data_IF_107110869808
#
_entry.id   IF_107110869808
#
_cell.length_a   1.000
_cell.length_b   1.000
_cell.length_c   1.000
_cell.angle_alpha   90.00
_cell.angle_beta   90.00
_cell.angle_gamma   90.00
#
_symmetry.space_group_name_H-M   'P 1'
#
loop_
_entity.id
_entity.type
_entity.pdbx_description
1 polymer ?
#
# COMPACT_ATOMS: atom_id res chain seq x y z
N UNK A 1 -17.85 -16.21 17.46
CA UNK A 1 -17.02 -16.61 18.53
C UNK A 1 -15.39 -15.90 18.31
N UNK A 2 -14.99 -16.76 17.53
CA UNK A 2 -13.33 -16.40 16.57
C UNK A 2 -13.45 -15.22 16.55
N UNK A 3 -13.74 -14.42 15.95
CA UNK A 3 -13.77 -12.71 15.71
C UNK A 3 -13.41 -12.76 16.76
N UNK A 4 -14.31 -12.57 17.92
CA UNK A 4 -14.11 -12.00 19.30
C UNK A 4 -12.86 -12.15 20.17
N UNK A 5 -12.79 -13.39 19.87
CA UNK A 5 -11.19 -14.11 20.24
C UNK A 5 -10.07 -13.49 19.85
N UNK A 6 -10.09 -13.59 18.50
CA UNK A 6 -9.23 -12.60 18.05
C UNK A 6 -8.98 -10.73 18.22
N UNK A 7 -10.30 -10.31 18.57
CA UNK A 7 -10.34 -9.18 18.19
C UNK A 7 -9.97 -8.80 19.91
N UNK A 8 -10.16 -9.36 20.79
CA UNK A 8 -9.95 -9.07 22.11
C UNK A 8 -8.50 -9.60 22.48
N UNK A 9 -7.27 -10.35 21.53
CA UNK A 9 -6.26 -11.00 21.92
C UNK A 9 -5.44 -9.83 20.96
N UNK A 10 -5.36 -10.14 19.85
CA UNK A 10 -4.82 -9.12 18.76
C UNK A 10 -4.93 -7.82 18.77
N UNK A 11 -6.28 -7.40 18.73
CA UNK A 11 -6.52 -5.52 19.11
C UNK A 11 -6.35 -5.47 20.09
N UNK A 12 -5.83 -6.04 21.40
CA UNK A 12 -5.48 -5.58 22.79
C UNK A 12 -3.96 -5.73 22.47
N UNK A 13 -3.63 -7.13 22.12
CA UNK A 13 -1.98 -6.33 21.53
C UNK A 13 -1.52 -5.52 20.82
N UNK A 14 -2.40 -4.87 19.78
CA UNK A 14 -1.89 -3.87 18.87
C UNK A 14 -2.22 -2.87 19.83
N UNK A 15 -3.26 -2.60 20.62
CA UNK A 15 -3.92 -1.04 21.68
C UNK A 15 -2.96 -0.99 22.27
N UNK A 16 -2.22 -2.06 23.07
CA UNK A 16 -1.46 -1.97 24.01
C UNK A 16 0.49 -1.86 23.81
N UNK A 17 0.50 -2.37 22.53
CA UNK A 17 1.59 -1.98 21.84
C UNK A 17 2.08 -0.47 21.05
N UNK A 18 1.06 -0.35 20.69
CA UNK A 18 1.37 0.72 19.62
C UNK A 18 0.52 1.99 19.88
N UNK A 19 -0.40 1.85 21.16
CA UNK A 19 -1.30 2.72 21.33
C UNK A 19 -1.74 4.10 20.17
N UNK A 20 -2.35 3.36 19.12
CA UNK A 20 -3.02 4.36 18.25
C UNK A 20 -4.08 5.34 19.16
N UNK A 21 -4.10 6.76 18.30
CA UNK A 21 -5.01 7.78 18.84
C UNK A 21 -6.06 7.66 17.85
N UNK A 22 -6.88 7.91 18.21
CA UNK A 22 -8.19 8.43 17.36
C UNK A 22 -9.22 9.36 17.66
N UNK A 23 -9.84 9.88 16.43
CA UNK A 23 -10.58 11.46 16.65
C UNK A 23 -11.62 10.91 15.77
N UNK A 24 -12.83 11.30 16.43
CA UNK A 24 -14.00 11.07 15.75
C UNK A 24 -14.59 9.43 15.86
N UNK A 25 -14.42 8.83 16.91
CA UNK A 25 -14.99 7.85 16.99
C UNK A 25 -16.43 8.20 17.45
N UNK A 26 -16.94 8.45 17.36
CA UNK A 26 -18.70 8.83 18.10
C UNK A 26 -19.38 9.05 16.57
N UNK A 27 -18.56 9.00 15.47
CA UNK A 27 -19.28 9.35 14.32
C UNK A 27 -19.44 8.01 13.57
N UNK A 28 -18.48 7.20 14.27
CA UNK A 28 -19.39 5.52 14.02
C UNK A 28 -20.60 4.70 14.45
N UNK A 29 -21.76 4.82 13.82
CA UNK A 29 -22.71 4.41 14.53
C UNK A 29 -22.84 3.14 15.48
N UNK A 30 -23.43 3.01 16.41
CA UNK A 30 -23.49 2.03 17.17
C UNK A 30 -24.32 0.79 16.93
N UNK A 31 -25.05 1.03 15.59
CA UNK A 31 -25.75 -0.09 15.37
C UNK A 31 -26.12 0.21 13.82
N UNK A 32 -26.71 -0.41 12.92
CA UNK A 32 -27.27 -0.46 11.68
C UNK A 32 -25.74 -0.60 10.71
N UNK A 33 -25.95 -0.66 9.29
CA UNK A 33 -24.56 -0.69 8.41
C UNK A 33 -23.93 0.51 8.42
N UNK A 34 -22.54 0.38 7.64
CA UNK A 34 -22.10 1.98 7.64
C UNK A 34 -20.99 1.64 6.88
N UNK A 35 -20.49 2.19 5.84
CA UNK A 35 -18.98 1.70 5.17
C UNK A 35 -18.21 2.58 5.75
N UNK A 36 -17.02 2.53 5.68
CA UNK A 36 -16.04 2.88 6.51
C UNK A 36 -14.86 2.90 5.22
N UNK A 37 -15.02 4.17 4.68
CA UNK A 37 -14.44 4.69 3.38
C UNK A 37 -12.29 5.37 3.80
N UNK A 38 -11.19 4.79 3.57
CA UNK A 38 -10.23 4.94 4.23
C UNK A 38 -9.09 5.10 3.04
N UNK A 39 -8.16 5.94 3.19
CA UNK A 39 -7.43 5.96 2.38
C UNK A 39 -6.51 4.90 3.23
N UNK A 40 -5.17 4.38 2.06
CA UNK A 40 -4.59 2.93 2.28
C UNK A 40 -2.88 2.99 2.50
N UNK A 41 -2.30 3.35 3.15
CA UNK A 41 -1.18 3.49 3.46
C UNK A 41 0.06 2.43 3.38
N UNK A 42 -0.78 1.29 4.33
CA UNK A 42 0.27 0.35 4.89
C UNK A 42 -1.10 -1.26 4.65
N UNK A 43 -0.69 -2.02 4.89
CA UNK A 43 -0.81 -3.03 5.26
C UNK A 43 -1.63 -3.22 6.88
N UNK A 44 -0.77 -2.67 7.34
CA UNK A 44 -1.61 -2.64 9.15
C UNK A 44 -2.79 -1.88 9.17
N UNK A 45 -3.30 -0.93 7.51
CA UNK A 45 -3.98 -0.22 8.15
C UNK A 45 -5.52 -1.10 8.65
N UNK A 46 -5.83 -2.22 7.64
CA UNK A 46 -6.89 -3.31 7.57
C UNK A 46 -6.73 -3.83 9.46
N UNK A 47 -6.12 -3.93 10.36
CA UNK A 47 -5.87 -4.19 11.51
C UNK A 47 -6.05 -3.31 12.59
N UNK A 48 -5.25 -1.73 12.56
CA UNK A 48 -5.66 -0.81 13.40
C UNK A 48 -6.97 -0.04 13.36
N UNK A 49 -7.47 0.03 12.11
CA UNK A 49 -8.88 0.32 12.07
C UNK A 49 -9.79 -0.39 13.30
N UNK A 50 -9.77 -2.14 12.72
CA UNK A 50 -11.07 -2.97 13.47
C UNK A 50 -10.41 -2.84 14.72
N UNK A 51 -8.97 -2.98 15.44
CA UNK A 51 -9.03 -2.76 16.81
C UNK A 51 -9.48 -1.79 17.64
N UNK A 52 -9.45 -0.60 16.72
CA UNK A 52 -9.63 0.60 17.74
C UNK A 52 -11.52 0.54 17.97
N UNK A 53 -12.41 -0.37 16.91
CA UNK A 53 -13.59 -0.31 16.82
C UNK A 53 -14.51 -1.26 17.50
N UNK A 54 -15.50 -0.87 18.37
CA UNK A 54 -16.01 -1.62 19.43
C UNK A 54 -16.96 -3.16 18.30
N UNK A 55 -17.64 -2.22 17.27
CA UNK A 55 -18.07 -2.99 16.05
C UNK A 55 -16.77 -4.14 15.37
N UNK A 56 -17.34 -5.39 14.50
CA UNK A 56 -16.88 -5.39 13.47
C UNK A 56 -16.37 -5.00 12.40
N UNK A 57 -15.20 -4.74 11.99
CA UNK A 57 -15.37 -4.07 10.44
C UNK A 57 -15.29 -5.07 9.87
N UNK A 58 -15.50 -5.62 8.38
CA UNK A 58 -15.29 -6.35 7.11
C UNK A 58 -14.64 -6.30 5.89
N UNK A 59 -13.33 -6.11 6.01
CA UNK A 59 -12.42 -5.93 4.53
C UNK A 59 -12.43 -6.59 3.59
N UNK A 60 -12.25 -6.47 2.28
CA UNK A 60 -12.33 -7.23 1.32
C UNK A 60 -10.77 -7.43 0.52
N UNK A 61 -10.04 -8.48 1.48
CA UNK A 61 -8.55 -8.66 1.58
C UNK A 61 -8.65 -10.28 -0.96
N UNK A 62 -7.56 -9.93 -0.77
CA UNK A 62 -6.61 -10.76 -2.11
C UNK A 62 -7.31 -12.13 -1.84
N UNK A 63 -7.88 -13.07 -3.05
CA UNK A 63 -8.19 -14.42 -2.55
C UNK A 63 -7.19 -15.07 -2.13
N UNK A 64 -5.69 -14.57 -2.54
CA UNK A 64 -4.70 -15.64 -2.83
C UNK A 64 -4.35 -15.49 -0.96
N UNK A 65 -4.43 -14.56 -0.10
CA UNK A 65 -4.18 -15.05 1.32
C UNK A 65 -4.90 -15.80 1.97
N UNK A 66 -5.93 -16.47 1.08
CA UNK A 66 -6.94 -17.41 1.78
C UNK A 66 -6.88 -18.73 0.88
N UNK A 67 -6.68 -19.07 -0.55
CA UNK A 67 -6.42 -20.25 -0.91
C UNK A 67 -4.39 -20.36 -1.14
N UNK A 68 -3.75 -19.75 -0.53
CA UNK A 68 -1.87 -20.80 -0.45
C UNK A 68 -2.11 -21.66 -0.01
N UNK A 69 -1.05 -22.31 -0.52
CA UNK A 69 -1.32 -23.75 0.01
C UNK A 69 -0.08 -23.93 1.09
N UNK A 70 -0.80 -25.60 1.51
CA UNK A 70 0.53 -25.62 3.08
C UNK A 70 0.05 -25.37 4.31
N UNK A 71 0.79 -25.69 5.13
CA UNK A 71 0.01 -25.24 6.76
C UNK A 71 0.60 -24.01 6.53
N UNK A 72 1.36 -23.21 6.38
CA UNK A 72 1.41 -21.33 6.12
C UNK A 72 0.31 -21.28 5.65
N UNK A 73 -0.09 -21.32 4.65
CA UNK A 73 -1.36 -20.67 3.86
C UNK A 73 -2.47 -20.72 4.26
N UNK A 74 -2.70 -22.16 5.43
CA UNK A 74 -3.95 -22.53 6.41
C UNK A 74 -4.19 -21.60 7.37
N UNK A 75 -2.55 -21.57 7.68
CA UNK A 75 -2.61 -20.41 9.07
C UNK A 75 -2.95 -18.92 8.49
N UNK A 76 -2.56 -18.34 7.59
CA UNK A 76 -2.82 -17.17 7.07
C UNK A 76 -4.46 -17.20 6.66
N UNK A 77 -5.11 -18.27 6.08
CA UNK A 77 -6.06 -17.73 5.93
C UNK A 77 -7.16 -17.93 6.70
N UNK A 78 -7.02 -18.64 7.96
CA UNK A 78 -7.52 -18.59 9.35
C UNK A 78 -7.86 -17.26 9.92
N UNK A 79 -6.54 -16.62 9.88
CA UNK A 79 -6.16 -15.47 10.42
C UNK A 79 -6.76 -14.15 9.75
N UNK A 80 -6.91 -14.28 8.50
CA UNK A 80 -7.77 -13.37 7.71
C UNK A 80 -8.82 -13.24 8.30
N UNK A 81 -9.54 -14.94 7.80
CA UNK A 81 -11.28 -14.85 8.40
C UNK A 81 -11.35 -14.79 9.52
N UNK A 82 -10.49 -14.52 11.04
CA UNK A 82 -10.57 -14.47 11.62
C UNK A 82 -10.49 -12.75 12.31
N UNK A 83 -10.02 -12.29 11.74
CA UNK A 83 -9.96 -10.88 11.72
C UNK A 83 -11.25 -9.97 10.60
N UNK A 84 -11.67 -10.85 10.22
CA UNK A 84 -12.93 -10.60 9.27
C UNK A 84 -12.74 -9.91 7.85
N UNK A 85 -11.74 -10.22 7.97
CA UNK A 85 -11.45 -10.51 6.15
C UNK A 85 -11.77 -11.13 4.92
N UNK A 86 -12.58 -10.65 3.69
CA UNK A 86 -13.51 -11.51 3.29
C UNK A 86 -12.70 -11.39 1.54
N UNK A 87 -12.31 -12.97 1.26
CA UNK A 87 -11.64 -13.30 -0.12
C UNK A 87 -12.11 -12.37 -0.88
N UNK A 88 -11.84 -11.73 -2.03
CA UNK A 88 -12.01 -11.40 -3.31
C UNK A 88 -10.91 -11.65 -4.47
N UNK A 89 -11.47 -12.21 -5.28
CA UNK A 89 -10.62 -12.43 -6.50
C UNK A 89 -10.90 -11.03 -7.25
N UNK A 90 -8.89 -10.41 -7.40
CA UNK A 90 -8.59 -9.11 -7.91
C UNK A 90 -7.88 -9.96 -9.19
N UNK A 91 -8.17 -10.78 -9.81
CA UNK A 91 -7.03 -10.99 -10.83
C UNK A 91 -7.57 -10.31 -12.04
N UNK A 92 -8.54 -10.02 -11.87
CA UNK A 92 -9.05 -8.55 -13.49
C UNK A 92 -10.14 -9.70 -14.82
N UNK A 93 -10.19 -10.44 -13.81
CA UNK A 93 -11.67 -11.67 -14.50
C UNK A 93 -12.67 -10.72 -14.52
N UNK A 94 -13.04 -10.68 -16.39
CA UNK A 94 -14.84 -10.61 -15.80
C UNK A 94 -15.49 -11.04 -14.79
N UNK A 95 -16.02 -9.85 -13.81
CA UNK A 95 -16.59 -9.73 -12.78
C UNK A 95 -16.35 -10.46 -11.25
N UNK A 96 -15.40 -10.00 -11.13
CA UNK A 96 -14.46 -9.56 -10.01
C UNK A 96 -14.93 -8.26 -9.38
N UNK A 97 -14.97 -7.18 -10.06
CA UNK A 97 -15.13 -5.97 -9.60
C UNK A 97 -16.80 -6.45 -9.23
N UNK A 98 -17.78 -7.23 -9.70
CA UNK A 98 -18.90 -7.25 -9.17
C UNK A 98 -19.32 -8.21 -7.73
N UNK A 99 -18.27 -9.06 -7.86
CA UNK A 99 -18.56 -10.11 -6.44
C UNK A 99 -17.86 -9.42 -5.49
N UNK A 100 -16.90 -8.32 -5.80
CA UNK A 100 -16.34 -7.62 -4.88
C UNK A 100 -17.92 -6.82 -3.82
N UNK A 101 -18.35 -5.64 -4.76
CA UNK A 101 -19.36 -5.14 -4.50
C UNK A 101 -20.78 -5.82 -4.44
N UNK A 102 -20.88 -7.25 -4.10
CA UNK A 102 -22.05 -8.18 -3.67
C UNK A 102 -21.71 -8.57 -2.44
N UNK A 103 -20.26 -8.67 -2.12
CA UNK A 103 -20.21 -9.14 -0.53
C UNK A 103 -20.27 -7.95 0.13
N UNK A 104 -19.64 -6.72 -0.78
CA UNK A 104 -19.73 -5.43 0.20
C UNK A 104 -21.60 -5.20 0.72
N UNK A 105 -22.29 -5.76 -0.10
CA UNK A 105 -23.64 -5.13 -0.08
C UNK A 105 -24.02 -6.40 1.29
N UNK A 106 -23.75 -8.01 1.24
CA UNK A 106 -24.59 -8.71 1.87
C UNK A 106 -23.84 -8.41 3.34
N UNK A 107 -22.45 -7.64 3.64
CA UNK A 107 -22.12 -7.13 4.80
C UNK A 107 -22.66 -5.90 5.32
N UNK A 108 -23.33 -5.07 4.57
CA UNK A 108 -23.84 -4.18 5.10
C UNK A 108 -25.91 -4.18 5.37
N UNK A 109 -26.30 -5.27 4.84
CA UNK A 109 -27.83 -6.10 4.69
C UNK A 109 -27.67 -6.88 5.84
N UNK A 110 -26.58 -7.36 6.73
CA UNK A 110 -26.41 -8.01 7.90
C UNK A 110 -26.33 -6.44 9.11
N UNK A 111 -26.05 -5.54 9.07
CA UNK A 111 -26.36 -4.34 9.74
C UNK A 111 -24.58 -4.43 10.07
N UNK A 112 -23.73 -4.76 9.47
CA UNK A 112 -22.24 -4.82 9.98
C UNK A 112 -21.73 -3.63 9.00
N UNK A 113 -20.40 -3.34 9.85
CA UNK A 113 -19.37 -2.46 8.94
C UNK A 113 -18.94 -2.55 7.84
N UNK A 114 -18.57 -2.08 6.66
CA UNK A 114 -18.18 -2.53 5.66
C UNK A 114 -16.71 -1.41 5.62
N UNK A 115 -15.66 -2.53 5.23
CA UNK A 115 -14.65 -1.56 5.41
C UNK A 115 -13.86 -1.36 3.74
N UNK A 116 -13.68 -0.01 2.80
CA UNK A 116 -12.92 0.01 1.46
C UNK A 116 -12.62 1.41 1.69
N UNK A 117 -11.29 0.97 1.09
CA UNK A 117 -10.18 1.79 0.33
C UNK A 117 -10.53 2.14 -1.22
N UNK A 118 -10.41 3.16 -1.06
CA UNK A 118 -11.20 3.88 -2.85
C UNK A 118 -10.41 4.10 -3.93
N UNK A 119 -8.88 4.11 -3.51
CA UNK A 119 -7.65 4.06 -4.33
C UNK A 119 -7.56 3.03 -4.81
N UNK A 120 -8.17 1.46 -3.90
CA UNK A 120 -8.19 0.21 -4.74
C UNK A 120 -6.89 -0.33 -4.55
N UNK A 121 -5.87 0.25 -4.17
CA UNK A 121 -4.26 -0.60 -3.89
C UNK A 121 -3.27 0.75 -2.90
N UNK A 122 -2.65 0.37 -1.74
CA UNK A 122 -1.69 1.20 -1.45
C UNK A 122 -1.61 2.18 -1.96
N UNK A 123 -1.06 3.44 -1.09
CA UNK A 123 -0.37 4.46 -1.70
C UNK A 123 1.17 4.11 -1.84
N UNK A 124 2.03 4.12 -2.70
CA UNK A 124 3.05 3.85 -2.92
C UNK A 124 4.07 4.74 -1.99
N UNK A 125 3.82 5.94 -2.01
CA UNK A 125 4.90 6.95 -1.40
C UNK A 125 4.07 8.17 -0.34
N UNK A 126 3.29 8.06 0.39
CA UNK A 126 2.38 8.27 1.10
C UNK A 126 1.30 9.46 0.86
N UNK A 127 1.13 9.97 -0.42
CA UNK A 127 0.12 10.32 -0.68
C UNK A 127 -1.04 10.32 -1.17
N UNK A 128 -2.43 10.80 -1.22
CA UNK A 128 -3.18 10.79 -1.41
C UNK A 128 -3.41 10.53 -3.17
N UNK A 129 -4.16 9.30 -3.71
CA UNK A 129 -4.54 8.89 -4.81
C UNK A 129 -5.79 8.99 -5.03
N UNK A 130 -5.90 9.24 -6.73
CA UNK A 130 -7.53 9.36 -7.40
C UNK A 130 -8.30 7.83 -6.87
N UNK A 131 -9.33 7.83 -6.72
CA UNK A 131 -10.56 7.26 -5.87
C UNK A 131 -10.79 6.32 -7.18
N UNK A 132 -11.26 5.17 -7.24
CA UNK A 132 -11.65 4.64 -8.64
C UNK A 132 -13.35 4.52 -8.15
N UNK A 133 -13.97 5.22 -9.34
CA UNK A 133 -15.31 4.93 -9.45
C UNK A 133 -15.74 3.83 -9.68
N UNK A 134 -17.03 3.55 -9.10
CA UNK A 134 -17.33 2.48 -9.46
C UNK A 134 -17.67 1.24 -8.20
N UNK A 135 -16.37 0.78 -7.59
CA UNK A 135 -16.48 0.30 -6.05
C UNK A 135 -17.49 0.47 -5.17
N UNK A 136 -16.44 1.62 -4.20
CA UNK A 136 -17.67 2.51 -3.19
C UNK A 136 -18.75 3.04 -3.41
N UNK A 137 -18.81 3.93 -4.66
CA UNK A 137 -20.00 4.83 -4.94
C UNK A 137 -21.03 3.79 -5.41
N UNK A 138 -20.86 2.50 -5.97
CA UNK A 138 -21.88 1.20 -6.73
C UNK A 138 -22.47 0.46 -4.67
N UNK A 139 -21.90 0.20 -4.23
CA UNK A 139 -21.56 -0.52 -2.70
C UNK A 139 -22.82 0.96 -1.73
N UNK A 140 -22.33 2.09 -2.00
CA UNK A 140 -23.00 2.95 -0.99
C UNK A 140 -24.43 3.42 -1.50
N UNK A 141 -24.12 3.70 -2.84
CA UNK A 141 -25.89 3.68 -3.62
C UNK A 141 -26.66 2.65 -3.67
N UNK A 142 -26.34 1.74 -3.92
CA UNK A 142 -27.39 0.27 -3.81
C UNK A 142 -27.67 0.23 -2.30
N UNK A 143 -26.92 0.53 -1.42
CA UNK A 143 -27.19 -0.31 0.08
C UNK A 143 -28.00 0.95 0.15
N UNK A 144 -27.83 1.75 0.09
CA UNK A 144 -28.22 3.35 0.56
C UNK A 144 -27.90 3.53 2.58
N UNK A 145 -26.33 2.57 2.51
CA UNK A 145 -25.71 2.81 4.21
C UNK A 145 -24.98 4.11 4.26
N UNK A 146 -24.78 4.91 5.37
CA UNK A 146 -23.76 5.92 5.45
C UNK A 146 -22.42 5.89 5.18
N UNK A 147 -21.59 6.48 4.20
CA UNK A 147 -20.27 6.46 3.82
C UNK A 147 -19.43 7.35 4.98
N UNK A 148 -18.76 6.63 5.75
CA UNK A 148 -17.84 7.02 7.26
C UNK A 148 -16.80 7.36 6.24
N UNK A 149 -16.16 8.46 5.97
CA UNK A 149 -14.70 8.93 5.63
C UNK A 149 -13.63 8.93 6.89
N UNK A 150 -12.34 7.96 6.50
CA UNK A 150 -11.46 7.35 7.63
C UNK A 150 -9.75 8.16 7.34
N UNK A 151 -8.95 8.82 7.72
CA UNK A 151 -7.72 8.61 7.43
C UNK A 151 -6.73 8.28 8.45
N UNK A 152 -6.46 6.94 7.65
CA UNK A 152 -5.45 6.50 8.78
C UNK A 152 -4.15 7.45 8.61
N UNK A 153 -3.04 7.41 9.61
CA UNK A 153 -2.01 8.61 9.69
C UNK A 153 -1.24 7.85 10.24
N UNK A 154 0.49 7.58 9.65
CA UNK A 154 1.71 7.52 9.52
C UNK A 154 1.50 6.17 9.59
N UNK A 155 0.97 5.30 9.43
CA UNK A 155 1.34 3.99 8.97
C UNK A 155 1.86 3.29 7.86
N UNK A 156 2.40 4.07 6.74
CA UNK A 156 3.48 3.87 6.17
C UNK A 156 4.73 3.98 6.66
N UNK A 157 4.80 4.87 7.90
CA UNK A 157 6.28 5.42 8.85
C UNK A 157 6.23 3.44 9.38
N UNK A 158 5.11 3.08 10.44
CA UNK A 158 4.94 1.78 10.33
C UNK A 158 5.47 0.88 10.43
N UNK A 159 5.44 0.63 8.81
CA UNK A 159 4.75 -0.76 8.30
C UNK A 159 5.26 -0.20 6.87
N UNK A 160 6.39 0.02 6.14
CA UNK A 160 6.64 0.86 5.07
C UNK A 160 6.11 -0.23 3.60
N UNK A 161 5.78 0.29 2.42
CA UNK A 161 5.95 -1.14 1.62
C UNK A 161 7.07 -2.11 1.18
N UNK A 162 7.10 -3.05 1.51
CA UNK A 162 8.02 -4.70 1.72
C UNK A 162 8.66 -4.75 2.48
N UNK A 163 8.20 -4.39 3.67
CA UNK A 163 8.83 -4.41 5.00
C UNK A 163 8.12 -5.28 5.60
N UNK A 164 8.06 -6.11 6.73
CA UNK A 164 7.32 -7.17 7.06
C UNK A 164 7.27 -6.91 8.87
N UNK A 165 8.37 -6.52 9.67
CA UNK A 165 8.60 -6.13 10.87
C UNK A 165 8.19 -4.63 10.81
N UNK A 166 7.08 -4.61 11.34
CA UNK A 166 6.72 -2.92 11.91
C UNK A 166 7.33 -2.53 12.90
N UNK A 167 7.80 -1.07 13.24
CA UNK A 167 8.54 -0.16 13.71
C UNK A 167 7.38 0.08 14.54
N UNK A 168 7.55 -0.01 16.68
CA UNK A 168 7.33 0.85 17.28
C UNK A 168 6.87 2.11 16.97
N UNK A 169 5.81 2.49 16.38
CA UNK A 169 5.38 4.43 16.56
C UNK A 169 3.53 4.10 17.06
N UNK A 170 3.28 5.17 17.04
CA UNK A 170 2.10 5.90 17.35
C UNK A 170 0.97 5.97 16.41
N UNK A 171 0.01 5.13 15.02
CA UNK A 171 -0.66 5.17 14.74
C UNK A 171 -1.62 6.18 14.70
N UNK A 172 -2.24 7.38 13.93
CA UNK A 172 -3.34 8.27 13.83
C UNK A 172 -4.44 7.66 13.16
N UNK A 173 -5.79 7.76 14.04
CA UNK A 173 -6.82 7.56 13.19
C UNK A 173 -8.04 8.65 13.18
N UNK A 174 -8.36 9.49 12.02
CA UNK A 174 -9.39 9.79 12.36
C UNK A 174 -10.57 9.53 11.16
N UNK A 175 -11.67 9.83 11.82
CA UNK A 175 -13.10 9.48 11.71
C UNK A 175 -13.83 10.77 11.22
N UNK A 176 -14.23 11.25 10.04
CA UNK A 176 -14.99 11.88 9.91
C UNK A 176 -16.72 11.54 9.90
N UNK A 177 -17.55 12.39 9.95
CA UNK A 177 -18.87 12.68 9.75
C UNK A 177 -19.36 12.04 8.94
N UNK A 178 -20.23 10.89 9.00
CA UNK A 178 -21.29 10.23 7.60
C UNK A 178 -21.69 11.06 6.39
N UNK A 179 -21.12 10.80 5.86
CA UNK A 179 -21.90 11.32 4.33
C UNK A 179 -22.94 10.39 3.61
N UNK A 180 -24.20 10.99 3.39
CA UNK A 180 -25.53 10.58 2.93
C UNK A 180 -25.46 10.91 1.37
N UNK A 181 -25.55 10.14 0.69
CA UNK A 181 -26.19 9.99 -0.65
C UNK A 181 -26.94 9.24 -1.00
N UNK A 182 -28.28 9.08 -0.51
CA UNK A 182 -29.60 9.13 -0.44
C UNK A 182 -30.09 9.31 -1.74
N UNK A 183 -29.84 11.56 -1.53
CA UNK A 183 -30.38 12.06 -3.09
C UNK A 183 -30.04 11.23 -4.49
N UNK A 184 -29.11 10.35 -4.41
CA UNK A 184 -28.57 9.58 -5.58
C UNK A 184 -28.87 8.16 -6.00
N UNK A 185 -29.97 7.39 -4.93
CA UNK A 185 -30.45 6.18 -4.97
C UNK A 185 -31.22 5.91 -6.14
N UNK A 186 -30.66 4.69 -6.27
CA UNK A 186 -31.21 3.91 -8.10
C UNK A 186 -30.31 4.49 -8.88
N UNK A 187 -29.05 5.50 -9.06
CA UNK A 187 -28.42 5.85 -9.68
C UNK A 187 -27.17 5.40 -9.65
N UNK A 188 -26.93 4.24 -9.42
CA UNK A 188 -25.28 3.47 -8.99
C UNK A 188 -25.04 3.13 -10.57
N UNK A 189 -25.45 3.00 -11.54
CA UNK A 189 -25.08 2.76 -12.87
C UNK A 189 -24.35 3.76 -13.68
N UNK A 190 -24.81 5.12 -13.51
CA UNK A 190 -24.55 6.28 -13.92
C UNK A 190 -23.10 6.92 -13.33
N UNK A 191 -22.10 7.05 -14.29
CA UNK A 191 -20.92 6.73 -14.28
C UNK A 191 -20.52 8.06 -13.94
N UNK A 192 -20.74 9.57 -14.15
CA UNK A 192 -21.20 11.10 -13.82
C UNK A 192 -21.70 10.79 -11.92
N UNK A 193 -22.68 9.99 -11.88
CA UNK A 193 -22.86 9.84 -10.36
C UNK A 193 -21.62 9.00 -9.37
N UNK A 194 -21.43 7.81 -9.75
CA UNK A 194 -20.52 7.23 -9.27
C UNK A 194 -18.91 7.94 -9.03
N UNK A 195 -18.82 9.24 -9.64
CA UNK A 195 -17.34 9.73 -10.12
C UNK A 195 -17.81 11.24 -9.35
N UNK A 196 -19.32 11.19 -8.74
CA UNK A 196 -19.34 12.68 -7.76
C UNK A 196 -19.14 12.37 -6.55
N UNK A 197 -19.82 11.25 -6.34
CA UNK A 197 -19.70 10.46 -4.78
C UNK A 197 -18.44 10.01 -4.40
N UNK A 198 -17.71 9.68 -5.07
CA UNK A 198 -16.40 9.14 -5.17
C UNK A 198 -15.53 10.17 -4.79
N UNK A 199 -15.04 10.98 -5.35
CA UNK A 199 -14.80 12.69 -5.08
C UNK A 199 -15.00 13.28 -3.91
N UNK A 200 -16.43 13.29 -3.35
CA UNK A 200 -16.86 13.75 -2.37
C UNK A 200 -16.09 12.93 -1.03
N UNK A 201 -16.21 11.91 -1.29
CA UNK A 201 -15.41 10.75 -0.23
C UNK A 201 -14.02 11.07 -0.31
N UNK A 202 -13.23 11.46 -1.20
CA UNK A 202 -11.81 11.56 -1.55
C UNK A 202 -11.25 12.73 -0.61
N UNK A 203 -12.21 13.61 -1.01
CA UNK A 203 -12.27 15.22 -0.46
C UNK A 203 -12.35 15.22 0.87
N UNK A 204 -13.38 14.61 1.42
CA UNK A 204 -13.61 14.10 2.57
C UNK A 204 -12.64 13.29 3.63
N UNK A 205 -11.50 12.29 3.31
CA UNK A 205 -10.52 11.76 3.38
C UNK A 205 -9.02 12.95 2.95
N UNK A 206 -9.33 14.05 2.19
CA UNK A 206 -8.43 14.55 2.04
C UNK A 206 -8.27 15.55 3.44
N UNK A 207 -9.21 16.28 3.76
CA UNK A 207 -9.37 17.02 5.04
C UNK A 207 -8.94 16.82 6.11
N UNK A 208 -9.32 15.14 6.44
CA UNK A 208 -8.86 14.26 7.84
C UNK A 208 -7.68 14.08 7.34
N UNK A 209 -6.66 13.75 6.40
CA UNK A 209 -5.86 13.08 6.72
C UNK A 209 -4.48 14.55 6.54
N UNK A 210 -4.43 15.27 5.78
CA UNK A 210 -3.52 16.30 5.24
C UNK A 210 -2.94 16.20 4.46
N UNK A 211 -2.92 14.54 3.46
CA UNK A 211 -2.39 14.09 2.86
C UNK A 211 -2.18 15.40 1.52
N UNK A 212 -0.68 14.92 0.70
CA UNK A 212 -1.10 15.61 -1.22
C UNK A 212 -1.95 14.66 -1.92
N UNK A 213 -2.92 15.57 -2.19
CA UNK A 213 -3.31 14.73 -3.32
C UNK A 213 -2.69 15.08 -4.75
N UNK A 214 -3.20 14.11 -5.39
CA UNK A 214 -2.49 13.34 -6.78
C UNK A 214 -3.43 12.83 -7.83
N UNK A 215 -4.23 13.60 -8.46
CA UNK A 215 -5.51 13.34 -9.34
C UNK A 215 -4.95 12.29 -10.21
N UNK A 216 -4.10 11.03 -10.07
CA UNK A 216 -3.73 10.11 -11.09
C UNK A 216 -4.16 8.63 -10.11
N UNK A 217 -4.27 7.96 -10.49
CA UNK A 217 -4.76 6.34 -10.12
C UNK A 217 -3.46 6.12 -9.71
N UNK A 218 -3.42 5.41 -8.05
CA UNK A 218 -2.10 4.84 -7.61
C UNK A 218 -1.58 3.93 -8.32
N UNK A 219 -2.29 2.63 -8.89
CA UNK A 219 -1.69 1.95 -10.29
C UNK A 219 -0.94 2.84 -11.01
N UNK A 220 -1.46 3.62 -11.71
CA UNK A 220 -0.91 4.50 -12.70
C UNK A 220 0.71 4.93 -11.84
N UNK A 221 0.77 5.73 -10.58
CA UNK A 221 1.67 6.23 -9.94
C UNK A 221 2.25 4.99 -9.43
N UNK A 222 2.63 3.88 -9.26
CA UNK A 222 2.97 2.34 -8.44
C UNK A 222 3.83 2.80 -10.04
N UNK A 223 3.16 2.63 -11.64
CA UNK A 223 4.26 1.91 -12.98
C UNK A 223 4.93 2.98 -13.04
N UNK A 224 4.89 4.11 -12.95
CA UNK A 224 5.67 5.39 -13.44
C UNK A 224 6.83 5.31 -12.14
N UNK A 225 6.53 5.10 -10.87
CA UNK A 225 7.62 5.42 -9.83
C UNK A 225 8.73 4.04 -10.14
N UNK A 226 8.08 2.52 -10.23
CA UNK A 226 8.71 1.66 -10.38
C UNK A 226 9.44 1.81 -12.62
N UNK A 227 9.88 2.53 -12.88
CA UNK A 227 9.82 2.73 -14.36
C UNK A 227 11.01 3.47 -14.34
N UNK A 228 10.77 4.79 -13.45
CA UNK A 228 12.13 5.36 -12.64
C UNK A 228 13.00 5.14 -12.03
N UNK A 229 12.48 4.02 -11.32
CA UNK A 229 13.46 3.73 -10.20
C UNK A 229 14.88 2.63 -11.36
N UNK A 230 14.04 2.05 -12.30
CA UNK A 230 14.48 0.97 -13.09
C UNK A 230 15.32 1.94 -14.14
N UNK A 231 15.13 2.87 -14.49
CA UNK A 231 16.01 3.59 -15.14
C UNK A 231 16.86 4.08 -14.64
N UNK A 232 16.90 4.79 -13.28
CA UNK A 232 18.03 5.63 -12.41
C UNK A 232 18.57 4.43 -12.21
N UNK A 233 18.85 2.74 -11.74
CA UNK A 233 19.57 1.86 -11.74
C UNK A 233 20.01 0.89 -12.73
N UNK A 234 20.09 1.65 -13.80
CA UNK A 234 20.32 1.32 -15.14
C UNK A 234 21.58 2.36 -15.93
N UNK A 235 20.82 3.96 -15.60
CA UNK A 235 22.22 5.15 -15.30
C UNK A 235 22.88 4.91 -14.16
N UNK A 236 22.84 4.41 -12.87
CA UNK A 236 24.10 4.29 -12.00
C UNK A 236 24.55 3.19 -12.54
N UNK A 237 24.53 1.74 -12.90
CA UNK A 237 25.33 0.68 -13.52
C UNK A 237 25.86 1.21 -14.75
N UNK A 238 25.85 1.79 -15.73
CA UNK A 238 26.23 2.78 -16.96
C UNK A 238 27.43 3.23 -16.57
N UNK A 239 27.03 4.00 -15.25
CA UNK A 239 28.34 4.99 -14.75
C UNK A 239 29.27 4.18 -14.28
N UNK A 240 28.49 3.23 -13.44
CA UNK A 240 30.26 2.68 -12.62
C UNK A 240 31.15 1.59 -13.88
N UNK A 241 30.36 1.42 -14.90
CA UNK A 241 30.44 0.79 -15.62
C UNK A 241 32.16 1.79 -16.92
N UNK A 242 31.44 2.78 -17.26
CA UNK A 242 32.47 3.45 -17.91
C UNK A 242 33.32 4.03 -16.26
N UNK A 243 33.01 4.65 -15.39
CA UNK A 243 34.01 5.09 -14.53
C UNK A 243 35.07 3.91 -14.47
N UNK A 244 34.91 2.38 -14.13
CA UNK A 244 35.92 1.51 -14.13
C UNK A 244 36.44 1.17 -15.87
N UNK A 245 36.07 1.54 -16.59
CA UNK A 245 36.26 1.41 -18.30
C UNK A 245 38.01 2.46 -18.21
N UNK A 246 37.18 4.15 -17.63
CA UNK A 246 38.31 4.97 -17.93
C UNK A 246 39.60 4.69 -16.75
N UNK A 247 38.91 3.80 -15.19
CA UNK A 247 40.24 3.78 -14.71
C UNK A 247 41.16 2.50 -15.15
N UNK A 248 40.73 1.66 -15.76
CA UNK A 248 41.58 0.77 -16.90
C UNK A 248 42.34 1.38 -17.84
N UNK A 249 42.01 2.79 -18.56
CA UNK A 249 42.49 2.89 -19.52
C UNK A 249 43.20 3.85 -18.86
N UNK A 250 43.66 4.57 -17.98
CA UNK A 250 44.71 5.02 -16.92
C UNK A 250 46.01 4.25 -16.99
N UNK A 251 45.24 3.05 -15.90
CA UNK A 251 46.34 2.00 -16.03
C UNK A 251 47.33 1.82 -16.82
N UNK A 252 46.31 1.50 -17.92
CA UNK A 252 47.33 1.20 -19.16
C UNK A 252 48.10 2.20 -19.84
N UNK A 253 47.96 3.14 -19.65
CA UNK A 253 49.02 4.09 -20.03
C UNK A 253 50.12 4.40 -19.74
N UNK A 254 49.62 4.38 -17.70
CA UNK A 254 50.89 4.67 -16.70
C UNK A 254 51.75 3.19 -17.04
N UNK A 255 51.36 1.90 -17.50
CA UNK A 255 52.17 0.97 -17.82
C UNK A 255 53.01 1.31 -18.91
N UNK A 256 52.19 1.29 -19.82
CA UNK A 256 53.10 1.73 -21.17
C UNK A 256 54.16 2.94 -20.92
N UNK A 257 53.87 3.88 -20.34
CA UNK A 257 54.85 4.81 -19.72
C UNK A 257 56.09 4.78 -18.98
N UNK A 258 55.41 3.60 -18.04
CA UNK A 258 56.58 2.69 -17.29
C UNK A 258 57.72 2.00 -18.01
N UNK A 259 57.20 1.65 -19.23
CA UNK A 259 57.78 0.27 -19.94
C UNK A 259 58.58 1.49 -21.08
N UNK A 260 58.00 2.25 -21.39
CA UNK A 260 59.21 2.70 -22.62
C UNK A 260 59.96 3.70 -21.70
N UNK A 261 60.49 3.62 -20.63
CA UNK A 261 61.59 4.48 -19.38
C UNK A 261 62.51 3.25 -19.06
N UNK A 262 62.44 2.18 -19.57
CA UNK A 262 63.45 1.37 -19.26
C UNK A 262 64.62 1.10 -20.43
N UNK A 263 65.34 1.84 -20.27
CA UNK A 263 66.88 1.87 -21.43
C UNK A 263 67.48 0.99 -20.90
N UNK A 264 68.15 0.11 -22.52
CA UNK A 264 68.88 -1.35 -22.05
C UNK A 264 70.05 -0.26 -22.26
N UNK A 265 70.77 -0.13 -21.46
CA UNK A 265 71.83 0.66 -20.80
C UNK A 265 72.89 -0.53 -20.78
N UNK A 266 73.88 -0.28 -21.86
CA UNK A 266 74.96 -0.41 -21.83
C UNK A 266 75.78 -1.49 -21.63
N UNK A 267 76.12 -2.73 -21.73
CA UNK A 267 77.10 -3.91 -21.57
C UNK A 267 78.28 -3.66 -22.63
N UNK A 268 78.78 -2.55 -22.11
CA UNK A 268 80.53 -2.55 -23.21
C UNK A 268 81.53 -3.69 -22.11
N UNK A 269 81.56 -4.30 -21.83
CA UNK A 269 83.00 -5.00 -22.44
C UNK A 269 83.96 -4.54 -22.26
N UNK A 270 85.52 -5.09 -21.83
CA UNK A 270 86.69 -4.81 -22.21
C UNK A 270 87.15 -5.82 -20.87
N UNK A 271 88.00 -6.69 -21.73
CA UNK A 271 89.25 -7.39 -22.19
C UNK A 271 90.40 -7.32 -20.92
N UNK A 272 91.19 -8.20 -21.56
CA UNK A 272 92.76 -8.63 -21.37
C UNK A 272 93.34 -8.86 -19.85
N UNK A 273 93.91 -10.02 -20.55
CA UNK A 273 95.29 -10.67 -20.19
C UNK A 273 95.76 -10.99 -18.82
N UNK A 274 96.25 -12.21 -19.44
CA UNK A 274 97.22 -12.79 -19.47
C UNK A 274 98.17 -12.98 -18.05
N UNK A 275 98.65 -14.43 -18.07
CA UNK A 275 99.63 -14.97 -17.69
C UNK A 275 99.71 -16.65 -17.32
#
# INVERSE_FOLDING_TARGET
VFYGAMKLSVGSALKLTFRPWVEGLENVPAEGPAILASNHLSFSDSFFLPAVLDRKVTFIAKAEYFTSPGLKGKLTAAFFKGVGQLPVDRSGVRGAGEAAIRSGLEVLARGELFGIYPEGTRSPDGRLYRGKPGGLARVALRSGAPVIPVAMIDTEKIQPPGKVVPKLMRPGIRIGKPLDFSRYQGMDNDRFIQRAVTDEVMYAILKLSGQEYVDIYATAAKRQLAEAAKAEKAAREAAKTADKADGAADEATDRAAGEAGRDPGHGSGSGDKAA
#
